data_IF_659008084214
#
_entry.id   IF_659008084214
#
_cell.length_a   1.000
_cell.length_b   1.000
_cell.length_c   1.000
_cell.angle_alpha   90.00
_cell.angle_beta   90.00
_cell.angle_gamma   90.00
#
_symmetry.space_group_name_H-M   'P 1'
#
loop_
_entity.id
_entity.type
_entity.pdbx_description
1 polymer ?
#
# COMPACT_ATOMS: atom_id res chain seq x y z
N UNK A 1 26.20 12.68 -17.05
CA UNK A 1 27.32 13.84 -17.48
C UNK A 1 28.36 13.09 -18.63
N UNK A 2 29.21 12.80 -17.17
CA UNK A 2 30.77 12.05 -18.05
C UNK A 2 30.48 10.91 -19.45
N UNK A 3 29.66 9.88 -18.76
CA UNK A 3 29.30 8.77 -19.55
C UNK A 3 28.42 9.46 -21.36
N UNK A 4 27.95 11.05 -21.03
CA UNK A 4 26.86 12.00 -22.35
C UNK A 4 27.98 12.70 -22.90
N UNK A 5 29.81 12.70 -22.52
CA UNK A 5 30.38 13.64 -23.01
C UNK A 5 29.69 14.74 -23.04
N UNK A 6 29.21 15.46 -21.93
CA UNK A 6 28.33 16.52 -21.67
C UNK A 6 29.09 17.27 -20.19
N UNK A 7 29.05 18.47 -19.98
CA UNK A 7 29.45 19.22 -19.20
C UNK A 7 27.69 19.32 -18.02
N UNK A 8 28.27 19.80 -17.30
CA UNK A 8 27.26 19.84 -15.68
C UNK A 8 26.27 21.05 -15.51
N UNK A 9 26.26 21.82 -16.69
CA UNK A 9 25.50 22.92 -17.04
C UNK A 9 24.27 22.23 -17.93
N UNK A 10 24.46 21.31 -18.90
CA UNK A 10 23.80 20.71 -19.56
C UNK A 10 22.65 19.88 -19.25
N UNK A 11 21.29 20.57 -19.81
CA UNK A 11 19.90 19.93 -19.54
C UNK A 11 20.22 18.33 -19.12
N UNK A 12 19.45 18.04 -18.25
CA UNK A 12 19.06 16.54 -18.03
C UNK A 12 18.20 15.75 -19.31
N UNK A 13 17.54 16.76 -19.92
CA UNK A 13 17.11 15.86 -21.61
C UNK A 13 18.32 16.04 -22.38
N UNK A 14 19.16 16.67 -22.74
CA UNK A 14 20.30 16.46 -23.64
C UNK A 14 21.32 15.14 -23.06
N UNK A 15 21.62 14.96 -21.87
CA UNK A 15 22.24 14.10 -21.12
C UNK A 15 21.37 12.75 -21.77
N UNK A 16 20.15 12.62 -21.36
CA UNK A 16 19.04 11.57 -21.76
C UNK A 16 19.08 11.47 -23.16
N UNK A 17 19.32 12.45 -24.16
CA UNK A 17 19.26 12.15 -25.34
C UNK A 17 20.28 11.49 -25.63
N UNK A 18 21.92 11.85 -25.61
CA UNK A 18 22.83 11.64 -26.23
C UNK A 18 23.07 9.97 -25.46
N UNK A 19 22.77 9.50 -24.42
CA UNK A 19 22.76 8.51 -23.52
C UNK A 19 21.79 7.32 -24.49
N UNK A 20 20.89 7.68 -24.63
CA UNK A 20 19.64 6.49 -25.48
C UNK A 20 20.56 6.40 -26.89
N UNK A 21 21.08 7.50 -27.56
CA UNK A 21 21.78 7.61 -29.27
C UNK A 21 22.81 6.73 -28.83
N UNK A 22 23.54 7.08 -27.75
CA UNK A 22 24.71 5.80 -27.62
C UNK A 22 24.42 4.68 -27.53
N UNK A 23 23.32 4.07 -26.73
CA UNK A 23 22.88 2.64 -26.16
C UNK A 23 21.94 1.91 -26.94
N UNK A 24 21.09 3.30 -27.70
CA UNK A 24 20.11 2.44 -28.52
C UNK A 24 18.91 1.46 -27.45
N UNK A 25 19.12 1.85 -26.56
CA UNK A 25 18.63 1.15 -25.29
C UNK A 25 16.70 1.99 -25.28
N UNK A 26 15.65 1.03 -25.44
CA UNK A 26 14.43 1.44 -24.96
C UNK A 26 14.32 2.11 -24.11
N UNK A 27 14.59 2.01 -22.71
CA UNK A 27 14.34 2.84 -21.30
C UNK A 27 16.15 3.31 -20.73
N UNK A 28 16.04 4.66 -20.43
CA UNK A 28 16.86 5.11 -19.73
C UNK A 28 16.54 5.59 -18.61
N UNK A 29 16.94 4.83 -17.21
CA UNK A 29 16.60 5.20 -16.15
C UNK A 29 18.02 6.13 -15.35
N UNK A 30 17.60 7.43 -15.22
CA UNK A 30 19.03 8.39 -14.07
C UNK A 30 18.57 8.48 -12.52
N UNK A 31 19.26 8.05 -11.80
CA UNK A 31 18.67 7.84 -10.34
C UNK A 31 20.04 9.51 -10.12
N UNK A 32 18.89 10.48 -9.29
CA UNK A 32 18.89 11.61 -8.79
C UNK A 32 19.23 11.99 -7.38
N UNK A 33 19.62 10.93 -6.56
CA UNK A 33 19.91 11.05 -5.20
C UNK A 33 18.36 11.62 -4.42
N UNK A 34 18.25 12.66 -4.01
CA UNK A 34 17.44 13.19 -3.02
C UNK A 34 16.06 13.98 -4.12
N UNK A 35 16.48 14.21 -5.41
CA UNK A 35 15.52 14.64 -6.85
C UNK A 35 14.62 13.14 -7.35
N UNK A 36 15.13 12.05 -6.88
CA UNK A 36 14.57 10.62 -7.16
C UNK A 36 15.05 10.08 -8.15
N UNK A 37 13.79 10.02 -9.18
CA UNK A 37 14.38 9.57 -10.78
C UNK A 37 14.09 9.88 -11.75
N UNK A 38 14.44 9.76 -12.99
CA UNK A 38 13.72 10.03 -14.46
C UNK A 38 14.17 8.98 -15.30
N UNK A 39 13.04 8.89 -15.86
CA UNK A 39 13.02 8.10 -17.05
C UNK A 39 13.25 8.71 -18.30
N UNK A 40 14.36 8.33 -19.62
CA UNK A 40 13.76 8.23 -20.36
C UNK A 40 13.34 7.18 -21.53
N UNK A 41 12.52 7.61 -22.34
CA UNK A 41 11.84 6.53 -23.23
C UNK A 41 12.92 6.93 -24.77
N UNK A 42 12.70 5.61 -25.50
CA UNK A 42 13.37 5.47 -26.80
C UNK A 42 12.50 6.85 -27.69
N UNK A 43 11.28 6.82 -27.18
CA UNK A 43 10.32 8.27 -27.86
C UNK A 43 10.45 9.58 -27.78
N UNK A 44 11.66 9.38 -26.73
CA UNK A 44 12.29 11.08 -26.59
C UNK A 44 10.90 11.43 -25.31
N UNK A 45 9.87 10.30 -24.79
CA UNK A 45 9.69 11.15 -23.47
C UNK A 45 10.70 10.56 -22.31
N UNK A 46 9.88 11.83 -21.52
CA UNK A 46 10.57 12.53 -19.96
C UNK A 46 9.58 12.20 -19.08
N UNK A 47 9.85 11.34 -18.11
CA UNK A 47 9.39 10.98 -16.56
C UNK A 47 9.78 11.81 -15.50
N UNK A 48 9.50 12.03 -14.64
CA UNK A 48 10.01 12.37 -13.14
C UNK A 48 9.10 11.44 -12.21
N UNK A 49 9.95 10.80 -11.51
CA UNK A 49 9.63 10.33 -9.88
C UNK A 49 10.45 10.69 -8.75
N UNK A 50 9.93 11.93 -8.36
CA UNK A 50 10.43 12.55 -7.36
C UNK A 50 10.36 11.17 -5.62
N UNK A 51 11.40 11.40 -5.13
CA UNK A 51 11.18 10.75 -4.03
C UNK A 51 10.37 11.34 -3.16
N UNK A 52 9.82 10.52 -1.99
CA UNK A 52 8.89 10.83 -0.81
C UNK A 52 9.76 10.13 0.02
N UNK A 53 10.28 10.58 1.17
CA UNK A 53 10.53 9.90 2.36
C UNK A 53 10.05 10.76 3.59
N UNK A 54 10.27 9.99 4.64
CA UNK A 54 10.03 10.69 5.92
C UNK A 54 11.33 11.76 6.31
N UNK A 55 12.29 10.88 6.48
CA UNK A 55 13.86 11.31 6.80
C UNK A 55 14.72 10.43 6.67
N UNK A 56 16.05 11.02 6.27
CA UNK A 56 17.11 10.29 5.45
C UNK A 56 17.71 9.99 6.52
N UNK A 57 17.86 8.37 7.07
CA UNK A 57 19.27 7.98 7.59
C UNK A 57 20.63 7.76 7.38
N UNK A 58 20.63 6.94 6.37
CA UNK A 58 21.71 6.32 5.71
C UNK A 58 21.36 6.02 3.92
N UNK A 59 22.55 6.49 2.94
CA UNK A 59 22.29 6.30 1.63
C UNK A 59 22.36 5.54 0.68
N UNK A 60 23.19 4.08 1.86
CA UNK A 60 23.77 2.73 1.17
C UNK A 60 23.10 2.31 0.80
N UNK A 61 23.23 1.40 -0.17
CA UNK A 61 22.10 0.30 -0.74
C UNK A 61 20.69 1.02 -0.95
N UNK A 62 20.91 2.15 -1.55
CA UNK A 62 19.51 2.59 -2.50
C UNK A 62 19.57 2.28 -3.54
N UNK A 63 20.68 2.42 -4.61
CA UNK A 63 21.09 1.94 -5.58
C UNK A 63 20.73 0.54 -6.02
N UNK A 64 21.12 -0.50 -5.13
CA UNK A 64 20.98 -1.86 -5.26
C UNK A 64 19.75 -2.25 -5.02
N UNK A 65 19.11 -1.25 -4.32
CA UNK A 65 17.72 -1.42 -4.33
C UNK A 65 16.58 -1.21 -5.08
N UNK A 66 16.73 0.07 -5.75
CA UNK A 66 16.16 0.61 -7.12
C UNK A 66 16.85 -0.63 -8.04
N UNK A 67 17.66 -1.34 -8.40
CA UNK A 67 17.79 -2.05 -9.37
C UNK A 67 17.19 -3.64 -9.30
N UNK A 68 17.31 -3.64 -7.70
CA UNK A 68 16.63 -5.25 -7.56
C UNK A 68 15.03 -5.00 -7.94
N UNK A 69 14.28 -4.19 -7.49
CA UNK A 69 12.65 -3.32 -7.84
C UNK A 69 12.56 -3.36 -9.30
N UNK A 70 13.57 -3.51 -9.91
CA UNK A 70 13.09 -2.85 -11.47
C UNK A 70 13.60 -3.96 -12.12
N UNK A 71 13.94 -4.92 -11.69
CA UNK A 71 14.64 -6.27 -11.76
C UNK A 71 13.48 -7.04 -11.60
N UNK A 72 12.54 -7.01 -10.27
CA UNK A 72 11.50 -7.87 -9.87
C UNK A 72 10.30 -7.24 -10.80
N UNK A 73 9.96 -6.13 -10.96
CA UNK A 73 9.02 -5.24 -11.36
C UNK A 73 8.42 -5.89 -12.80
N UNK A 74 9.57 -5.53 -13.51
CA UNK A 74 9.39 -5.76 -15.19
C UNK A 74 9.46 -7.07 -15.60
N UNK A 75 10.17 -8.19 -14.85
CA UNK A 75 10.13 -9.52 -14.70
C UNK A 75 8.83 -10.07 -14.79
N UNK A 76 8.06 -9.08 -13.78
CA UNK A 76 6.89 -9.11 -13.70
C UNK A 76 5.29 -8.83 -14.57
N UNK A 77 6.30 -8.17 -15.59
CA UNK A 77 5.42 -7.41 -16.62
C UNK A 77 4.44 -5.97 -16.36
N UNK A 78 5.63 -5.34 -15.48
CA UNK A 78 4.92 -3.86 -14.59
C UNK A 78 5.12 -3.02 -15.91
N UNK A 79 4.41 -2.25 -16.23
CA UNK A 79 4.65 -0.81 -17.24
C UNK A 79 6.07 -0.42 -16.27
N UNK A 80 7.49 0.30 -17.16
CA UNK A 80 8.18 0.73 -16.55
C UNK A 80 7.74 1.82 -15.56
N UNK A 81 7.04 2.25 -16.24
CA UNK A 81 6.12 3.22 -15.25
C UNK A 81 5.93 2.80 -13.47
N UNK A 82 5.00 1.70 -13.65
CA UNK A 82 4.53 0.86 -12.12
C UNK A 82 6.23 0.94 -11.78
N UNK A 83 7.27 0.40 -12.43
CA UNK A 83 8.32 -0.49 -12.07
C UNK A 83 8.95 0.76 -11.52
N UNK A 84 9.20 1.90 -11.69
CA UNK A 84 9.74 2.59 -11.32
C UNK A 84 9.27 3.55 -10.13
N UNK A 85 7.90 3.71 -10.09
CA UNK A 85 7.24 4.09 -8.99
C UNK A 85 7.41 3.48 -7.84
N UNK A 86 6.88 1.88 -7.79
CA UNK A 86 7.64 1.37 -6.57
C UNK A 86 9.27 0.95 -5.94
N UNK A 87 9.70 1.20 -7.55
CA UNK A 87 11.79 1.55 -6.57
C UNK A 87 11.80 2.24 -6.45
N UNK A 88 10.68 3.94 -6.81
CA UNK A 88 11.00 4.94 -5.77
C UNK A 88 10.80 4.73 -4.42
N UNK A 89 9.81 3.81 -4.38
CA UNK A 89 8.88 3.72 -2.66
C UNK A 89 10.26 2.71 -1.66
N UNK A 90 10.21 1.35 -2.25
CA UNK A 90 11.23 1.03 -2.24
C UNK A 90 12.47 1.32 -1.53
N UNK A 91 13.75 2.08 -2.52
CA UNK A 91 14.38 3.48 -2.16
C UNK A 91 14.22 3.97 -1.13
N UNK A 92 12.91 4.57 -0.90
CA UNK A 92 12.57 5.23 0.67
C UNK A 92 12.59 4.94 1.54
N UNK A 93 12.02 4.07 1.66
CA UNK A 93 12.21 3.02 2.82
C UNK A 93 13.39 2.58 3.18
N UNK A 94 14.49 2.14 1.95
CA UNK A 94 15.90 1.81 2.72
C UNK A 94 16.65 3.16 3.15
N UNK A 95 16.51 3.95 2.40
CA UNK A 95 17.24 4.98 2.79
C UNK A 95 16.66 5.32 4.37
N UNK A 96 15.32 5.34 5.12
CA UNK A 96 15.33 5.73 6.47
C UNK A 96 15.67 4.77 7.38
N UNK A 97 16.60 3.72 6.92
CA UNK A 97 17.22 2.69 7.53
C UNK A 97 18.95 2.62 7.97
N UNK A 98 19.61 2.32 8.41
CA UNK A 98 21.15 2.10 8.97
C UNK A 98 21.46 1.28 7.95
N UNK A 99 22.74 1.64 7.38
CA UNK A 99 23.57 0.33 6.59
C UNK A 99 22.51 -0.21 5.15
N UNK A 100 23.05 -0.90 4.73
CA UNK A 100 22.65 -1.70 3.18
C UNK A 100 21.33 -2.44 3.87
N UNK A 101 20.19 -1.88 4.21
CA UNK A 101 18.95 -2.37 4.76
C UNK A 101 17.99 -3.13 3.61
N UNK A 102 17.69 -4.07 4.01
CA UNK A 102 16.66 -5.07 3.28
C UNK A 102 15.36 -4.75 3.26
N UNK A 103 14.58 -4.20 2.33
CA UNK A 103 13.17 -3.70 2.03
C UNK A 103 12.60 -4.87 1.78
N UNK A 104 11.45 -5.49 2.21
CA UNK A 104 10.55 -6.40 2.28
C UNK A 104 9.18 -6.06 1.14
N UNK A 105 8.59 -6.96 1.09
CA UNK A 105 7.03 -6.53 0.50
C UNK A 105 6.18 -5.86 1.01
N UNK A 106 6.43 -6.65 2.54
CA UNK A 106 5.65 -6.01 3.49
C UNK A 106 6.20 -4.63 3.52
N UNK A 107 6.96 -3.97 4.01
CA UNK A 107 7.40 -2.50 4.23
C UNK A 107 7.08 -1.91 3.21
N UNK A 108 7.07 -2.03 1.66
CA UNK A 108 6.46 -1.53 0.44
C UNK A 108 4.75 -1.51 0.88
N UNK A 109 4.12 -2.70 0.76
CA UNK A 109 2.81 -2.69 1.51
C UNK A 109 2.22 -1.94 1.93
N UNK A 110 2.88 -2.10 3.46
CA UNK A 110 2.79 -0.79 4.94
C UNK A 110 2.89 0.67 4.20
N UNK A 111 3.60 1.09 3.39
CA UNK A 111 3.93 2.51 2.87
C UNK A 111 3.08 2.81 2.11
N UNK A 112 2.37 2.07 0.71
CA UNK A 112 1.66 1.89 -0.31
C UNK A 112 0.20 2.24 0.72
N UNK A 113 0.13 1.37 1.67
CA UNK A 113 -1.22 1.75 2.40
C UNK A 113 -1.70 3.17 3.43
N UNK A 114 -0.04 3.13 3.53
CA UNK A 114 0.36 4.96 4.31
C UNK A 114 0.31 6.16 3.62
N UNK A 115 0.34 5.90 2.08
CA UNK A 115 0.69 6.63 1.43
C UNK A 115 -0.60 7.77 0.62
N UNK A 116 -1.92 6.04 0.72
CA UNK A 116 -2.98 6.37 0.44
C UNK A 116 -4.06 6.56 1.49
N UNK A 117 -3.31 6.68 2.77
CA UNK A 117 -4.71 7.18 3.72
C UNK A 117 -6.06 7.84 4.26
N UNK A 118 -5.92 7.89 2.78
CA UNK A 118 -7.61 8.84 2.56
C UNK A 118 -8.39 8.00 1.99
N UNK A 119 -7.95 6.71 1.36
CA UNK A 119 -8.42 5.78 0.84
C UNK A 119 -8.55 4.85 1.93
N UNK A 120 -9.25 4.40 3.05
CA UNK A 120 -9.70 3.62 3.77
C UNK A 120 -10.66 2.52 3.48
N UNK A 121 -10.70 2.46 2.15
CA UNK A 121 -11.89 1.29 1.32
C UNK A 121 -10.74 0.94 -0.07
N UNK A 122 -11.26 -0.55 0.31
CA UNK A 122 -10.44 -1.63 -0.19
C UNK A 122 -11.41 -2.76 -0.41
N UNK A 123 -11.19 -3.34 -1.88
CA UNK A 123 -11.98 -4.64 -2.48
C UNK A 123 -10.73 -5.92 -2.39
N UNK A 124 -11.06 -6.85 -3.10
CA UNK A 124 -10.60 -7.94 -3.54
C UNK A 124 -8.80 -7.47 -4.10
N UNK A 125 -8.92 -6.94 -4.38
CA UNK A 125 -7.79 -6.51 -5.41
C UNK A 125 -6.44 -5.77 -4.77
N UNK A 126 -7.21 -5.92 -3.48
CA UNK A 126 -5.95 -5.33 -2.76
C UNK A 126 -6.20 -6.23 -1.41
N UNK A 127 -6.33 -7.50 -1.44
CA UNK A 127 -6.42 -8.57 -0.22
C UNK A 127 -5.08 -8.58 0.08
N UNK A 128 -4.00 -9.02 -1.02
CA UNK A 128 -2.44 -9.38 -1.43
C UNK A 128 -1.90 -8.11 -0.65
N UNK A 129 -2.26 -7.32 -0.68
CA UNK A 129 -1.41 -5.78 -0.20
C UNK A 129 -1.64 -5.27 1.16
N UNK A 130 -2.90 -5.87 1.65
CA UNK A 130 -3.12 -6.05 3.48
C UNK A 130 -3.23 -6.90 3.96
N UNK A 131 -2.50 -8.16 2.99
CA UNK A 131 -2.01 -9.38 4.18
C UNK A 131 -0.55 -9.03 4.25
N UNK A 132 0.04 -8.90 3.35
CA UNK A 132 1.14 -8.06 3.54
C UNK A 132 2.07 -7.05 4.45
N UNK A 133 0.70 -5.90 4.29
CA UNK A 133 1.21 -4.69 5.64
C UNK A 133 0.53 -5.10 6.61
N UNK A 134 0.15 -6.10 6.84
CA UNK A 134 -0.48 -6.39 8.46
C UNK A 134 -0.14 -7.65 8.93
N UNK A 135 0.88 -8.47 8.06
CA UNK A 135 2.11 -9.29 8.72
C UNK A 135 2.78 -8.71 10.02
N UNK A 136 2.54 -9.45 11.02
CA UNK A 136 2.48 -9.56 12.72
C UNK A 136 1.86 -8.38 13.11
N UNK A 137 1.16 -7.59 12.70
CA UNK A 137 -0.02 -6.90 13.29
C UNK A 137 -0.96 -7.52 13.63
N UNK A 138 -1.51 -6.79 15.00
CA UNK A 138 -2.35 -7.31 15.56
C UNK A 138 -4.18 -6.76 14.81
N UNK A 139 -5.00 -7.38 14.29
CA UNK A 139 -5.97 -6.72 13.48
C UNK A 139 -7.13 -7.63 14.62
N UNK A 140 -8.19 -6.03 15.00
CA UNK A 140 -9.66 -6.99 15.14
C UNK A 140 -10.21 -6.27 14.03
N UNK A 141 -11.19 -7.57 13.29
CA UNK A 141 -12.42 -6.87 12.24
C UNK A 141 -13.58 -6.63 12.81
N UNK A 142 -14.59 -6.16 12.41
CA UNK A 142 -15.85 -5.96 12.78
C UNK A 142 -16.57 -6.11 11.61
N UNK A 143 -17.23 -7.31 11.14
CA UNK A 143 -18.08 -7.74 10.04
C UNK A 143 -19.66 -6.93 10.54
N UNK A 144 -19.94 -6.08 9.71
CA UNK A 144 -21.06 -5.34 9.21
C UNK A 144 -21.83 -5.69 8.24
N UNK A 145 -23.44 -5.34 8.47
CA UNK A 145 -24.34 -5.26 7.28
C UNK A 145 -24.84 -3.77 7.12
N UNK A 146 -25.21 -2.91 6.26
CA UNK A 146 -25.61 -1.91 5.88
C UNK A 146 -26.82 -1.60 6.11
N UNK A 147 -27.53 -2.77 6.20
CA UNK A 147 -29.36 -3.04 6.52
C UNK A 147 -29.80 -1.69 7.51
N UNK A 148 -29.17 -1.40 8.40
CA UNK A 148 -29.30 -0.88 9.76
C UNK A 148 -29.22 0.41 9.99
N UNK A 149 -28.44 1.03 8.91
CA UNK A 149 -27.86 2.48 9.24
C UNK A 149 -26.73 2.48 10.22
N UNK A 150 -26.19 4.27 10.37
CA UNK A 150 -25.35 4.06 11.71
C UNK A 150 -26.23 4.95 13.02
N UNK A 151 -26.09 4.22 13.63
CA UNK A 151 -27.01 4.12 15.17
C UNK A 151 -25.44 4.94 15.96
N UNK A 152 -26.14 5.67 16.90
CA UNK A 152 -25.11 5.75 17.94
C UNK A 152 -24.46 4.45 18.67
N UNK A 153 -25.19 3.60 18.90
CA UNK A 153 -24.95 2.29 19.33
C UNK A 153 -23.98 1.36 18.41
N UNK A 154 -24.09 1.35 17.47
CA UNK A 154 -22.81 1.06 16.55
C UNK A 154 -21.84 2.16 16.63
N UNK A 155 -21.80 3.11 16.24
CA UNK A 155 -20.85 4.08 17.02
C UNK A 155 -20.21 3.81 18.21
N UNK A 156 -20.54 3.41 19.02
CA UNK A 156 -20.53 3.11 20.62
C UNK A 156 -19.21 2.29 20.33
N UNK A 157 -19.71 0.90 19.60
CA UNK A 157 -19.55 -0.19 19.88
C UNK A 157 -18.08 -0.27 19.08
N UNK A 158 -17.46 0.97 17.40
CA UNK A 158 -16.50 1.03 16.75
C UNK A 158 -15.44 1.52 17.99
N UNK A 159 -16.12 2.30 18.43
CA UNK A 159 -14.68 3.38 19.65
C UNK A 159 -14.64 2.20 20.76
N UNK A 160 -15.22 1.19 21.00
CA UNK A 160 -15.27 0.54 22.24
C UNK A 160 -13.70 -0.46 21.92
N UNK A 161 -14.24 -1.25 20.82
CA UNK A 161 -13.70 -2.04 19.47
C UNK A 161 -12.08 -1.77 19.56
N UNK A 162 -11.77 0.29 18.99
CA UNK A 162 -10.61 0.41 18.02
C UNK A 162 -9.94 0.86 19.72
N UNK A 163 -10.52 1.20 20.86
CA UNK A 163 -9.71 1.58 22.10
C UNK A 163 -8.16 0.04 22.47
N UNK A 164 -8.13 -0.25 21.44
CA UNK A 164 -6.89 -1.14 21.03
C UNK A 164 -5.20 -0.48 21.49
N UNK A 165 -4.29 -1.11 21.67
CA UNK A 165 -2.72 -0.65 21.75
C UNK A 165 -2.96 0.07 20.68
N UNK A 166 -1.76 1.05 20.59
CA UNK A 166 -1.47 1.81 19.30
C UNK A 166 -1.14 0.80 18.23
N UNK A 167 -1.07 -0.50 18.56
CA UNK A 167 -0.20 -1.64 17.63
C UNK A 167 -1.34 -2.41 17.15
N UNK A 168 -2.43 -2.14 17.35
CA UNK A 168 -3.95 -2.82 16.82
C UNK A 168 -4.82 -1.70 16.02
N UNK A 169 -4.68 -2.74 14.96
CA UNK A 169 -5.49 -1.75 13.82
C UNK A 169 -6.82 -2.76 13.84
N UNK A 170 -7.81 -1.40 13.37
CA UNK A 170 -9.22 -1.86 13.36
C UNK A 170 -9.81 -1.95 12.24
N UNK A 171 -10.03 -3.02 11.01
CA UNK A 171 -11.02 -3.40 10.05
C UNK A 171 -12.65 -3.43 10.23
N UNK A 172 -13.02 -2.52 9.18
CA UNK A 172 -14.76 -3.05 9.21
C UNK A 172 -14.91 -3.89 7.86
N UNK A 173 -14.98 -5.13 7.77
CA UNK A 173 -15.65 -5.54 6.82
C UNK A 173 -17.36 -5.50 6.88
N UNK A 174 -17.85 -5.04 5.21
CA UNK A 174 -19.25 -5.27 4.82
C UNK A 174 -19.33 -6.41 4.40
N UNK A 175 -20.40 -7.08 4.96
CA UNK A 175 -20.83 -7.98 4.38
C UNK A 175 -22.35 -8.35 3.68
N UNK A 176 -21.99 -6.76 2.91
CA UNK A 176 -23.06 -6.75 1.72
C UNK A 176 -22.69 -6.53 0.24
N UNK A 177 -23.21 -6.91 -0.70
CA UNK A 177 -22.41 -7.49 -1.99
C UNK A 177 -22.24 -6.01 -3.04
N UNK A 178 -23.64 -5.18 -2.32
CA UNK A 178 -23.59 -3.52 -3.02
C UNK A 178 -24.29 -2.64 -1.35
N UNK A 179 -22.91 -2.39 -0.76
CA UNK A 179 -23.23 -1.67 0.03
C UNK A 179 -23.42 -0.20 0.15
N UNK A 180 -24.56 0.26 0.72
CA UNK A 180 -24.77 2.04 0.77
C UNK A 180 -23.42 2.40 0.49
N UNK A 181 -23.48 4.15 -0.37
CA UNK A 181 -22.15 4.85 -0.59
C UNK A 181 -22.03 6.15 0.36
N UNK A 182 -23.34 6.36 1.42
CA UNK A 182 -23.60 7.23 2.37
C UNK A 182 -23.04 6.59 3.43
N UNK A 183 -23.62 5.21 3.43
CA UNK A 183 -22.78 4.51 5.08
C UNK A 183 -21.13 3.79 4.89
N UNK A 184 -21.08 3.44 3.68
CA UNK A 184 -19.82 3.41 3.28
C UNK A 184 -18.47 4.59 3.87
N UNK A 185 -18.92 5.56 3.46
CA UNK A 185 -18.51 7.09 3.14
C UNK A 185 -18.61 7.80 4.67
N UNK A 186 -19.50 7.14 5.47
CA UNK A 186 -19.33 7.96 6.84
C UNK A 186 -18.51 6.97 7.68
N UNK A 187 -18.20 5.44 7.16
CA UNK A 187 -17.54 4.67 8.14
C UNK A 187 -15.83 5.19 7.72
N UNK A 188 -15.65 5.67 6.45
CA UNK A 188 -14.40 6.12 5.91
C UNK A 188 -14.41 7.57 6.52
N UNK A 189 -14.94 8.24 7.23
CA UNK A 189 -14.85 9.40 8.01
C UNK A 189 -14.54 9.17 9.02
N UNK A 190 -14.47 7.88 10.30
CA UNK A 190 -14.43 7.97 11.33
C UNK A 190 -12.53 7.71 11.44
N UNK A 191 -12.15 8.05 11.98
CA UNK A 191 -10.48 8.43 12.17
C UNK A 191 -10.27 6.42 12.89
N UNK A 192 -11.12 6.05 13.65
CA UNK A 192 -10.59 4.93 14.31
C UNK A 192 -10.71 3.60 13.59
N UNK A 193 -11.52 3.77 12.21
CA UNK A 193 -11.11 2.80 11.58
C UNK A 193 -9.96 2.72 10.50
N UNK A 194 -9.10 1.69 10.74
CA UNK A 194 -7.99 1.88 9.56
C UNK A 194 -8.32 1.30 8.04
N UNK A 195 -9.13 0.21 8.21
CA UNK A 195 -9.61 -0.61 6.87
C UNK A 195 -11.28 -0.99 6.80
N UNK A 196 -11.38 -0.91 5.58
CA UNK A 196 -12.96 -1.06 5.07
C UNK A 196 -12.97 -1.97 4.01
N UNK A 197 -13.06 -2.88 4.28
CA UNK A 197 -13.43 -4.08 3.02
C UNK A 197 -14.53 -4.58 2.46
N UNK A 198 -14.73 -3.89 1.56
CA UNK A 198 -16.34 -4.30 0.59
C UNK A 198 -16.30 -5.70 -0.12
N UNK A 199 -17.35 -6.29 0.47
CA UNK A 199 -17.52 -7.77 0.24
C UNK A 199 -17.20 -8.30 -0.69
N UNK A 200 -16.19 -8.71 -0.85
CA UNK A 200 -15.03 -9.74 -1.61
C UNK A 200 -15.64 -10.94 -1.93
N UNK A 201 -15.73 -11.65 -1.37
CA UNK A 201 -15.96 -13.10 -0.55
C UNK A 201 -16.94 -13.42 0.52
N UNK A 202 -16.14 -13.84 1.37
CA UNK A 202 -16.54 -13.93 2.58
C UNK A 202 -15.79 -13.37 3.72
N UNK A 203 -16.27 -12.93 5.09
CA UNK A 203 -15.54 -12.73 6.27
C UNK A 203 -14.66 -13.96 6.62
N UNK A 204 -15.11 -15.27 6.51
CA UNK A 204 -14.36 -16.24 6.40
C UNK A 204 -13.17 -16.64 5.49
N UNK A 205 -13.35 -16.25 4.37
CA UNK A 205 -11.63 -16.01 3.80
C UNK A 205 -10.95 -15.17 3.68
N UNK A 206 -11.46 -13.90 4.45
CA UNK A 206 -10.72 -12.78 4.90
C UNK A 206 -9.87 -13.20 6.08
N UNK A 207 -10.38 -14.18 6.99
CA UNK A 207 -9.86 -14.63 8.36
C UNK A 207 -9.01 -15.11 8.15
N UNK A 208 -9.24 -16.59 7.37
CA UNK A 208 -7.72 -17.91 6.42
C UNK A 208 -6.59 -16.74 5.85
N UNK A 209 -7.06 -15.74 5.29
CA UNK A 209 -5.97 -14.69 4.37
C UNK A 209 -5.03 -14.47 5.75
N UNK A 210 -6.15 -12.89 6.49
CA UNK A 210 -4.84 -12.53 7.17
C UNK A 210 -4.91 -12.48 8.65
N UNK A 211 -5.35 -13.59 9.32
CA UNK A 211 -5.67 -14.04 10.54
C UNK A 211 -5.53 -13.11 11.42
N UNK A 212 -6.61 -12.61 11.43
CA UNK A 212 -6.91 -11.83 12.88
C UNK A 212 -7.07 -12.31 14.50
N UNK A 213 -6.51 -10.90 15.21
CA UNK A 213 -6.79 -11.57 16.68
C UNK A 213 -7.84 -11.87 16.94
N UNK A 214 -8.66 -10.77 16.68
CA UNK A 214 -10.34 -10.89 17.00
C UNK A 214 -11.02 -10.96 16.22
N UNK A 215 -12.15 -11.16 15.94
CA UNK A 215 -13.08 -11.25 15.02
C UNK A 215 -14.48 -10.67 15.52
N UNK A 216 -15.12 -9.75 15.13
CA UNK A 216 -16.81 -9.80 15.91
C UNK A 216 -17.68 -9.49 14.68
N UNK A 217 -19.10 -9.46 15.14
CA UNK A 217 -19.90 -9.36 13.92
C UNK A 217 -20.92 -8.88 14.33
N UNK A 218 -22.05 -7.67 13.89
CA UNK A 218 -23.05 -6.73 14.75
C UNK A 218 -24.57 -7.70 14.01
N UNK A 219 -24.74 -8.33 14.91
CA UNK A 219 -26.33 -9.43 14.83
C UNK A 219 -27.31 -8.84 15.80
N UNK A 220 -28.38 -8.03 15.05
CA UNK A 220 -29.13 -7.64 15.93
C UNK A 220 -28.97 -6.53 17.08
N UNK A 221 -28.00 -5.52 16.38
CA UNK A 221 -27.85 -4.31 17.35
C UNK A 221 -26.16 -5.14 18.08
N UNK A 222 -25.90 -6.39 18.62
CA UNK A 222 -25.73 -7.04 19.63
C UNK A 222 -24.15 -7.47 18.92
N UNK A 223 -22.98 -7.29 19.91
CA UNK A 223 -22.07 -7.06 19.18
C UNK A 223 -21.21 -8.68 19.47
N UNK A 224 -21.00 -9.84 18.72
CA UNK A 224 -20.70 -11.43 19.07
C UNK A 224 -19.32 -11.40 18.31
N UNK A 225 -18.88 -11.39 19.94
CA UNK A 225 -17.17 -12.32 19.17
C UNK A 225 -17.29 -13.66 18.57
N UNK A 226 -17.01 -14.00 17.38
CA UNK A 226 -16.59 -14.89 16.46
C UNK A 226 -15.32 -15.54 17.04
N UNK A 227 -15.45 -16.78 17.95
CA UNK A 227 -14.53 -17.35 18.31
C UNK A 227 -13.97 -19.10 17.79
N UNK A 228 -14.35 -19.37 16.61
CA UNK A 228 -14.51 -20.22 16.03
C UNK A 228 -15.21 -20.54 14.70
N UNK A 229 -14.00 -21.14 13.80
CA UNK A 229 -13.93 -21.68 12.74
C UNK A 229 -15.93 -22.19 11.52
N UNK A 230 -16.77 -22.29 12.46
CA UNK A 230 -18.18 -22.80 12.41
C UNK A 230 -18.88 -21.45 12.49
N UNK A 231 -18.54 -20.49 13.29
CA UNK A 231 -19.34 -19.61 13.34
C UNK A 231 -19.23 -18.36 12.19
N UNK A 232 -18.16 -18.33 12.04
CA UNK A 232 -17.86 -17.91 10.44
C UNK A 232 -18.28 -18.29 8.85
N UNK A 233 -18.92 -19.48 8.96
CA UNK A 233 -19.39 -20.05 8.11
C UNK A 233 -20.59 -19.59 7.72
N UNK A 234 -21.36 -18.98 8.81
CA UNK A 234 -22.85 -18.96 9.16
C UNK A 234 -23.29 -16.97 8.57
N UNK A 235 -22.41 -16.21 8.18
CA UNK A 235 -22.48 -15.11 7.88
C UNK A 235 -22.39 -14.80 6.20
N UNK A 236 -22.54 -15.85 5.72
CA UNK A 236 -22.93 -15.53 4.12
C UNK A 236 -24.49 -15.68 3.64
#
# INVERSE_FOLDING_TARGET
>A
YEAAKLSRDASLEAVGDELLSLTEADHLVITRSQDGMTLFTKTRDRFDFPVKFHEVMDVTGAGDTVLAMIAVAYASNLSMHETLSLSNVAASIAIERLGCARVSLSDIASRLLETDAQNKIFDEEHLFVLEQALTDKKLTILGLSTNEGISSDLFHQIQTLAKGNDDERFMVYLTNATPDESFVSLLASLHEIDYIVLQSQSLHHLCESIHPAKVFALENKELIELDHHSTLLNLV
#
